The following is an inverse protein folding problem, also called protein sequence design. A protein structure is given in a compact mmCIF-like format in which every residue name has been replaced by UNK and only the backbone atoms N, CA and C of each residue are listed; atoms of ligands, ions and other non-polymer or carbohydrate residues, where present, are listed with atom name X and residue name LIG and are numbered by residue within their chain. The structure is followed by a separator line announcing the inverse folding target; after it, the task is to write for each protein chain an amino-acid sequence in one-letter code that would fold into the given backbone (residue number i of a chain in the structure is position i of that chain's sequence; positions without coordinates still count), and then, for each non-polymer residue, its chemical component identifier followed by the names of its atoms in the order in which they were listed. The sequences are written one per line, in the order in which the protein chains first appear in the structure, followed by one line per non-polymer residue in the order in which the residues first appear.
data_IF_321096031315
#
_entry.id   IF_321096031315
#
_cell.length_a   1.000
_cell.length_b   1.000
_cell.length_c   1.000
_cell.angle_alpha   90.00
_cell.angle_beta   90.00
_cell.angle_gamma   90.00
#
_symmetry.space_group_name_H-M   'P 1'
#
loop_
_entity.id
_entity.type
_entity.pdbx_description
1 polymer ?
#
# COMPACT_ATOMS: atom_id res chain seq x y z
N UNK A 1 -21.27 7.54 -38.78
CA UNK A 1 -20.45 7.89 -38.37
C UNK A 1 -20.70 7.62 -37.22
N UNK A 2 -20.33 6.39 -36.49
CA UNK A 2 -20.22 6.11 -34.86
C UNK A 2 -19.20 6.81 -34.35
N UNK A 3 -19.38 7.69 -33.40
CA UNK A 3 -17.67 8.59 -32.82
C UNK A 3 -17.60 7.46 -31.70
N UNK A 4 -16.32 6.65 -31.88
CA UNK A 4 -16.12 5.32 -31.28
C UNK A 4 -15.19 5.60 -30.55
N UNK A 5 -15.34 6.83 -29.58
CA UNK A 5 -14.61 7.42 -28.30
C UNK A 5 -15.69 7.12 -26.96
N UNK A 6 -15.63 6.40 -26.79
CA UNK A 6 -16.07 5.69 -25.45
C UNK A 6 -15.09 5.86 -24.56
N UNK A 7 -15.17 7.12 -23.48
CA UNK A 7 -14.23 7.25 -22.47
C UNK A 7 -13.84 5.84 -21.91
N UNK A 8 -12.69 5.20 -22.10
CA UNK A 8 -12.54 4.04 -21.20
C UNK A 8 -12.68 4.55 -20.09
N UNK A 9 -13.14 3.72 -19.23
CA UNK A 9 -13.26 3.93 -17.50
C UNK A 9 -11.84 3.73 -17.39
N UNK A 10 -11.12 5.05 -17.10
CA UNK A 10 -9.55 5.01 -16.00
C UNK A 10 -10.74 4.64 -14.59
N UNK A 11 -10.27 3.32 -14.92
CA UNK A 11 -10.11 2.46 -13.53
C UNK A 11 -8.70 2.31 -13.14
N UNK A 12 -8.13 3.23 -13.40
CA UNK A 12 -6.35 2.74 -12.75
C UNK A 12 -7.06 3.35 -11.61
N UNK A 13 -6.49 2.70 -10.94
CA UNK A 13 -6.12 3.49 -9.38
C UNK A 13 -4.71 3.96 -9.37
N UNK A 14 -4.51 4.91 -8.85
CA UNK A 14 -3.69 6.15 -8.93
C UNK A 14 -1.83 5.49 -8.43
N UNK A 15 -1.36 5.70 -9.20
CA UNK A 15 -0.10 5.23 -9.33
C UNK A 15 1.08 5.28 -7.99
N UNK A 16 1.39 4.42 -7.64
CA UNK A 16 2.08 4.43 -6.37
C UNK A 16 3.46 4.89 -6.26
N UNK A 17 3.91 6.08 -5.75
CA UNK A 17 5.25 6.59 -5.84
C UNK A 17 6.10 5.41 -4.90
N UNK A 18 7.33 5.70 -5.34
CA UNK A 18 8.66 4.87 -5.21
C UNK A 18 8.67 4.61 -3.76
N UNK A 19 7.99 5.84 -3.00
CA UNK A 19 8.25 5.36 -1.47
C UNK A 19 7.25 5.09 -0.65
N UNK A 20 6.06 5.30 -1.62
CA UNK A 20 4.06 4.54 -1.20
C UNK A 20 4.96 2.95 -1.65
N UNK A 21 5.33 2.30 -2.54
CA UNK A 21 5.81 1.12 -3.08
C UNK A 21 6.16 0.75 -2.00
N UNK A 22 7.38 0.99 -1.70
CA UNK A 22 8.62 0.62 -0.45
C UNK A 22 7.30 0.39 0.70
N UNK A 23 7.03 1.18 1.25
CA UNK A 23 6.24 0.82 2.52
C UNK A 23 5.34 -0.43 2.46
N UNK A 24 4.74 0.01 1.18
CA UNK A 24 3.05 -1.03 0.70
C UNK A 24 3.99 -2.10 1.01
N UNK A 25 4.80 -2.45 0.41
CA UNK A 25 5.97 -3.71 0.22
C UNK A 25 6.27 -4.21 1.32
N UNK A 26 6.76 -3.38 2.18
CA UNK A 26 7.04 -3.79 3.53
C UNK A 26 5.93 -3.99 4.02
N UNK A 27 4.92 -3.53 4.56
CA UNK A 27 3.76 -3.79 5.47
C UNK A 27 3.14 -5.27 4.55
N UNK A 28 2.87 -5.78 3.47
CA UNK A 28 2.20 -7.01 2.62
C UNK A 28 3.30 -8.10 2.81
N UNK A 29 4.50 -7.87 3.32
CA UNK A 29 5.48 -8.88 4.06
C UNK A 29 5.19 -8.77 5.29
N UNK A 30 5.54 -7.87 6.20
CA UNK A 30 4.84 -7.97 7.60
C UNK A 30 3.67 -8.13 8.37
N UNK A 31 2.94 -8.50 7.83
CA UNK A 31 1.51 -8.77 8.48
C UNK A 31 1.21 -10.07 8.05
N UNK A 32 1.54 -10.94 6.99
CA UNK A 32 1.34 -12.46 7.31
C UNK A 32 2.21 -13.08 8.54
N UNK A 33 3.45 -12.28 8.64
CA UNK A 33 4.64 -12.69 9.56
C UNK A 33 3.90 -12.77 11.16
N UNK A 34 3.36 -11.20 11.37
CA UNK A 34 3.23 -11.17 12.38
C UNK A 34 1.79 -11.59 12.88
N UNK A 35 0.59 -12.37 11.83
CA UNK A 35 -0.21 -12.87 12.08
C UNK A 35 0.20 -14.35 12.35
N UNK A 36 1.17 -14.77 11.51
CA UNK A 36 1.63 -15.95 11.64
C UNK A 36 2.26 -16.42 13.02
N UNK A 37 2.58 -15.33 13.98
CA UNK A 37 3.43 -15.51 15.16
C UNK A 37 2.76 -15.72 15.80
N UNK A 38 1.38 -14.74 16.07
CA UNK A 38 0.46 -14.58 16.71
C UNK A 38 -0.91 -16.04 17.24
N UNK A 39 -0.63 -16.25 15.80
CA UNK A 39 -1.24 -17.68 15.79
C UNK A 39 -0.30 -19.51 15.80
N UNK A 40 0.96 -19.25 15.85
CA UNK A 40 1.94 -20.02 16.48
C UNK A 40 3.37 -19.29 16.96
N UNK A 41 3.10 -18.97 18.26
CA UNK A 41 4.23 -17.68 18.87
C UNK A 41 5.93 -18.81 19.23
N UNK A 42 5.33 -20.56 18.83
CA UNK A 42 7.04 -20.64 19.03
C UNK A 42 7.69 -21.37 17.81
N UNK A 43 7.32 -20.78 16.48
CA UNK A 43 7.60 -20.95 15.33
C UNK A 43 8.95 -20.38 14.98
N UNK A 44 9.81 -20.69 15.21
CA UNK A 44 11.53 -20.44 14.72
C UNK A 44 11.44 -20.00 13.23
N UNK A 45 10.95 -20.76 12.69
CA UNK A 45 10.91 -20.17 11.06
C UNK A 45 10.16 -18.73 10.83
N UNK A 46 9.23 -18.84 11.85
CA UNK A 46 8.78 -17.02 11.61
C UNK A 46 9.50 -16.28 12.24
N UNK A 47 10.16 -16.39 12.99
CA UNK A 47 11.24 -15.38 13.71
C UNK A 47 12.60 -15.12 12.65
N UNK A 48 13.41 -16.68 11.92
CA UNK A 48 13.79 -16.22 11.44
C UNK A 48 13.86 -15.40 9.95
N UNK A 49 12.41 -15.35 9.22
CA UNK A 49 11.81 -14.66 8.54
C UNK A 49 12.16 -13.34 8.98
N UNK A 50 11.13 -12.94 9.89
CA UNK A 50 11.55 -11.74 10.82
C UNK A 50 12.36 -10.52 10.85
N UNK A 51 13.15 -11.98 11.39
CA UNK A 51 14.83 -11.02 11.88
C UNK A 51 15.77 -11.00 10.42
N UNK A 52 15.60 -11.94 9.10
CA UNK A 52 15.74 -11.43 8.00
C UNK A 52 15.40 -10.41 7.24
N UNK A 53 14.24 -9.96 7.73
CA UNK A 53 13.50 -9.01 6.82
C UNK A 53 14.14 -7.50 7.75
N UNK A 54 14.37 -7.49 9.17
CA UNK A 54 14.36 -6.46 9.85
C UNK A 54 16.20 -6.46 9.52
N UNK A 55 16.94 -7.49 9.24
CA UNK A 55 18.05 -7.12 8.99
C UNK A 55 18.88 -6.79 7.83
N UNK A 56 17.52 -6.47 6.19
CA UNK A 56 17.74 -6.53 5.40
C UNK A 56 16.95 -5.13 4.22
N UNK A 57 16.08 -5.22 4.87
CA UNK A 57 14.83 -4.68 4.38
C UNK A 57 14.29 -3.49 5.04
N UNK A 58 13.76 -3.19 6.49
CA UNK A 58 13.22 -2.51 7.06
C UNK A 58 13.94 -1.29 7.73
N UNK A 59 14.92 -1.36 7.22
CA UNK A 59 15.54 0.41 6.85
C UNK A 59 14.71 1.29 5.97
N UNK A 60 14.98 0.09 5.05
CA UNK A 60 14.58 1.90 3.58
C UNK A 60 12.94 1.76 3.67
N UNK A 61 12.24 0.86 4.59
CA UNK A 61 11.12 1.01 4.41
C UNK A 61 10.30 2.06 5.78
N UNK A 62 11.47 1.95 6.88
CA UNK A 62 11.50 3.51 7.77
C UNK A 62 11.52 4.73 6.69
N UNK A 63 12.74 4.58 6.36
CA UNK A 63 13.04 5.95 5.69
C UNK A 63 12.21 6.51 4.60
N UNK A 64 11.80 5.45 4.09
CA UNK A 64 10.46 5.74 2.91
C UNK A 64 9.35 6.38 3.91
N UNK A 65 9.02 5.60 4.72
CA UNK A 65 7.65 6.09 5.08
C UNK A 65 7.96 7.60 6.30
N UNK A 66 9.27 7.58 6.93
CA UNK A 66 9.62 9.06 7.36
C UNK A 66 9.66 9.98 6.16
N UNK A 67 9.89 9.87 5.18
CA UNK A 67 9.87 10.52 3.64
C UNK A 67 8.40 11.03 3.50
N UNK A 68 7.42 9.94 3.38
CA UNK A 68 6.15 10.18 3.41
C UNK A 68 5.48 11.17 4.32
N UNK A 69 5.69 10.93 5.68
CA UNK A 69 5.49 12.06 6.85
C UNK A 69 5.64 13.03 6.59
N UNK A 70 7.21 13.54 5.93
CA UNK A 70 7.50 14.95 5.58
C UNK A 70 6.89 15.62 4.60
N UNK A 71 6.69 14.54 3.84
CA UNK A 71 5.95 15.24 2.54
C UNK A 71 4.37 16.00 3.33
N UNK A 72 3.75 15.98 4.24
CA UNK A 72 2.58 16.32 5.30
C UNK A 72 1.20 16.31 4.52
N UNK A 73 0.38 16.61 4.91
CA UNK A 73 -0.65 16.40 4.57
C UNK A 73 -1.35 16.98 3.14
N UNK A 74 -0.23 17.84 2.58
CA UNK A 74 -0.49 18.34 1.32
C UNK A 74 -0.41 17.11 -0.21
N UNK A 75 0.34 15.96 0.73
CA UNK A 75 0.67 14.49 -0.29
C UNK A 75 -0.47 13.98 -0.11
N UNK A 76 -1.17 13.71 0.91
CA UNK A 76 -2.45 12.91 1.13
C UNK A 76 -3.57 13.73 0.15
N UNK A 77 -3.79 14.86 0.37
CA UNK A 77 -4.58 15.94 -0.03
C UNK A 77 -4.64 15.63 -1.95
N UNK A 78 -3.63 15.51 -2.35
CA UNK A 78 -3.11 15.59 -3.63
C UNK A 78 -3.37 13.96 -4.26
N UNK A 79 -3.77 12.83 -3.41
CA UNK A 79 -3.80 11.56 -3.30
C UNK A 79 -5.21 11.04 -2.85
N UNK A 80 -5.96 12.09 -2.44
CA UNK A 80 -7.51 11.88 -2.05
C UNK A 80 -8.17 12.43 -3.63
N UNK A 81 -6.98 13.70 -3.78
CA UNK A 81 -8.03 14.27 -5.54
C UNK A 81 -8.13 13.52 -6.42
N UNK A 82 -6.73 12.42 -6.18
CA UNK A 82 -6.69 11.44 -7.32
C UNK A 82 -7.56 10.41 -7.04
N UNK A 83 -7.65 10.08 -6.35
CA UNK A 83 -9.59 9.04 -5.84
C UNK A 83 -10.64 9.57 -6.06
N UNK A 84 -10.85 10.83 -6.16
CA UNK A 84 -12.41 11.14 -6.42
C UNK A 84 -13.00 10.29 -5.34
N UNK A 85 -14.32 11.80 -5.60
CA UNK A 85 -15.03 10.88 -4.77
C UNK A 85 -15.97 9.53 -4.91
N UNK A 86 -16.14 9.16 -5.58
CA UNK A 86 -16.70 7.73 -6.02
C UNK A 86 -16.00 6.89 -5.37
N UNK A 87 -15.02 6.64 -5.05
CA UNK A 87 -13.91 5.96 -4.44
C UNK A 87 -13.93 5.90 -2.79
N UNK A 88 -14.63 7.11 -2.27
CA UNK A 88 -14.82 7.31 -0.87
C UNK A 88 -15.92 7.23 -0.44
N UNK A 89 -17.13 7.09 -1.37
CA UNK A 89 -18.52 6.91 -0.47
C UNK A 89 -18.15 5.08 -1.05
N UNK A 90 -17.83 4.37 -0.44
CA UNK A 90 -18.38 2.92 -0.49
C UNK A 90 -20.12 2.46 -1.60
N UNK A 91 -19.93 3.24 -2.35
CA UNK A 91 -21.40 2.83 -3.22
C UNK A 91 -20.51 1.38 -3.99
N UNK A 92 -20.67 0.00 -2.78
CA UNK A 92 -20.63 -1.47 -3.40
C UNK A 92 -21.96 -1.34 -4.80
N UNK A 93 -21.48 -1.29 -5.85
CA UNK A 93 -22.75 -1.79 -6.74
C UNK A 93 -22.03 -3.00 -6.99
N UNK A 94 -23.25 -3.89 -6.34
CA UNK A 94 -23.88 -5.24 -6.30
C UNK A 94 -24.17 -5.41 -7.28
N UNK A 95 -24.30 -6.70 -7.75
CA UNK A 95 -24.83 -7.14 -9.50
C UNK A 95 -26.19 -7.52 -8.99
#
# INVERSE_FOLDING_TARGET
MYDDRKPEPQCGAPELTPDERIVGAAYARMIPLIEGLQRNPISRHLYAEVANYLDCEAWEAADAFERLLDLGPHHLAARLDQLGPDLLTGEEDMP
#
